data_IF_161378943309
#
_entry.id   IF_161378943309
#
_cell.length_a   1.000
_cell.length_b   1.000
_cell.length_c   1.000
_cell.angle_alpha   90.00
_cell.angle_beta   90.00
_cell.angle_gamma   90.00
#
_symmetry.space_group_name_H-M   'P 1'
#
loop_
_entity.id
_entity.type
_entity.pdbx_description
1 polymer ?
#
# COMPACT_ATOMS: atom_id res chain seq x y z
N UNK A 1 18.33 0.84 -10.74
CA UNK A 1 17.10 0.83 -12.30
C UNK A 1 16.06 1.21 -12.54
N UNK A 2 15.20 0.80 -11.57
CA UNK A 2 13.88 0.88 -11.37
C UNK A 2 13.54 2.91 -10.90
N UNK A 3 14.14 2.74 -9.72
CA UNK A 3 13.88 4.21 -9.59
C UNK A 3 14.32 5.33 -10.94
N UNK A 4 15.21 5.10 -11.68
CA UNK A 4 15.27 5.98 -13.04
C UNK A 4 14.70 5.77 -13.99
N UNK A 5 13.77 4.81 -13.74
CA UNK A 5 12.75 4.28 -14.96
C UNK A 5 11.12 5.39 -14.30
N UNK A 6 10.68 4.90 -13.35
CA UNK A 6 9.67 5.45 -12.49
C UNK A 6 9.75 6.79 -11.80
N UNK A 7 10.86 6.74 -11.27
CA UNK A 7 11.02 8.57 -11.03
C UNK A 7 11.84 9.59 -11.99
N UNK A 8 11.18 10.57 -12.77
CA UNK A 8 11.38 11.43 -13.90
C UNK A 8 12.21 12.24 -13.22
N UNK A 9 12.27 12.73 -11.73
CA UNK A 9 13.26 13.56 -11.03
C UNK A 9 14.34 13.08 -10.31
N UNK A 10 14.85 11.80 -10.84
CA UNK A 10 16.24 11.19 -10.52
C UNK A 10 16.45 11.08 -9.15
N UNK A 11 17.37 10.23 -8.84
CA UNK A 11 17.90 9.83 -7.39
C UNK A 11 18.42 11.16 -6.35
N UNK A 12 19.13 12.08 -6.71
CA UNK A 12 19.16 13.11 -6.06
C UNK A 12 18.36 14.14 -5.53
N UNK A 13 16.75 14.17 -6.22
CA UNK A 13 15.43 14.68 -5.83
C UNK A 13 15.21 13.55 -4.50
N UNK A 14 15.50 12.07 -4.89
CA UNK A 14 14.93 11.05 -3.85
C UNK A 14 15.51 10.92 -2.82
N UNK A 15 16.87 11.34 -2.97
CA UNK A 15 17.69 11.50 -1.61
C UNK A 15 17.20 12.35 -0.92
N UNK A 16 17.11 13.95 -1.61
CA UNK A 16 16.73 15.33 -0.72
C UNK A 16 15.13 14.63 -0.63
N UNK A 17 14.55 14.09 -0.34
CA UNK A 17 13.10 14.07 0.10
C UNK A 17 12.99 13.14 1.40
N UNK A 18 13.91 12.03 1.20
CA UNK A 18 14.42 10.99 2.45
C UNK A 18 14.99 11.78 3.63
N UNK A 19 15.98 12.62 3.13
CA UNK A 19 16.37 13.27 3.97
C UNK A 19 16.03 14.46 4.80
N UNK A 20 14.34 14.67 4.89
CA UNK A 20 13.60 15.17 6.03
C UNK A 20 12.06 14.54 5.82
N UNK A 21 12.03 13.17 7.06
CA UNK A 21 10.95 12.78 7.16
C UNK A 21 10.12 13.21 8.27
N UNK A 22 9.21 13.25 8.49
CA UNK A 22 8.45 12.93 9.81
C UNK A 22 7.07 11.46 10.20
N UNK A 23 7.55 11.31 11.47
CA UNK A 23 6.53 10.49 12.21
C UNK A 23 5.30 10.47 11.74
N UNK A 24 4.62 9.85 11.16
CA UNK A 24 3.22 9.97 10.75
C UNK A 24 2.42 8.65 11.54
N UNK A 25 1.69 8.92 12.22
CA UNK A 25 0.69 7.54 13.05
C UNK A 25 -0.09 7.29 12.00
N UNK A 26 0.22 6.43 11.14
CA UNK A 26 -0.45 6.35 10.11
C UNK A 26 -1.71 5.40 11.30
N UNK A 27 -3.20 6.15 11.26
CA UNK A 27 -4.57 5.45 11.74
C UNK A 27 -5.20 3.95 11.06
N UNK A 28 -5.21 2.80 12.01
CA UNK A 28 -6.34 2.01 10.70
C UNK A 28 -5.18 0.47 10.72
N UNK A 29 -4.04 0.70 11.21
CA UNK A 29 -3.09 -0.17 11.07
C UNK A 29 -3.28 -1.39 11.86
N UNK A 30 -3.67 -2.79 11.53
CA UNK A 30 -3.64 -3.75 12.43
C UNK A 30 -2.58 -3.96 13.23
N UNK A 31 -1.53 -4.24 12.37
CA UNK A 31 0.03 -4.71 12.38
C UNK A 31 0.31 -3.74 13.82
N UNK A 32 -0.01 -1.97 14.10
CA UNK A 32 0.66 -1.66 14.92
C UNK A 32 2.19 -1.35 14.46
N UNK A 33 2.45 -1.25 13.00
CA UNK A 33 3.94 -1.19 11.78
C UNK A 33 3.82 0.41 12.07
N UNK A 34 5.27 0.95 12.63
CA UNK A 34 5.62 2.35 12.16
C UNK A 34 5.66 2.92 10.84
N UNK A 35 5.19 3.92 11.29
CA UNK A 35 5.07 4.73 9.49
C UNK A 35 5.74 6.26 9.79
N UNK A 36 6.53 6.53 8.55
CA UNK A 36 6.72 7.93 8.43
C UNK A 36 6.67 8.41 6.46
N UNK A 37 6.39 9.75 6.89
CA UNK A 37 6.56 10.20 5.33
C UNK A 37 7.49 11.04 5.17
N UNK A 38 8.17 11.62 3.98
CA UNK A 38 8.93 13.12 3.51
C UNK A 38 8.13 14.00 3.73
N UNK A 39 8.68 15.08 4.12
CA UNK A 39 8.31 16.32 4.40
C UNK A 39 7.51 17.12 3.06
N UNK A 40 7.98 16.68 1.99
CA UNK A 40 7.71 16.82 0.78
C UNK A 40 6.37 15.93 0.42
N UNK A 41 5.79 15.13 1.10
CA UNK A 41 4.95 14.16 1.20
C UNK A 41 4.60 12.84 -0.13
N UNK A 42 6.17 13.15 -0.67
CA UNK A 42 6.15 11.92 -1.93
C UNK A 42 6.31 10.44 -1.28
N UNK A 43 7.01 10.55 -0.39
CA UNK A 43 7.46 8.72 -0.16
C UNK A 43 6.48 8.82 1.63
N UNK A 44 6.15 7.46 1.30
CA UNK A 44 5.59 6.93 2.79
C UNK A 44 6.95 6.16 3.26
N UNK A 45 7.43 5.85 4.31
CA UNK A 45 8.34 4.80 5.01
C UNK A 45 7.68 4.28 5.76
N UNK A 46 7.75 2.37 5.44
CA UNK A 46 7.09 1.74 6.64
C UNK A 46 7.64 0.69 7.20
N UNK A 47 8.10 0.72 8.40
CA UNK A 47 8.76 -0.42 9.49
C UNK A 47 8.34 -1.69 8.80
N UNK A 48 9.04 -2.68 8.47
CA UNK A 48 8.68 -3.70 8.56
C UNK A 48 9.22 -4.66 9.63
N UNK A 49 7.88 -5.57 9.78
CA UNK A 49 8.59 -6.61 10.91
C UNK A 49 8.89 -7.87 10.36
N UNK A 50 9.95 -8.72 11.15
CA UNK A 50 10.55 -9.63 10.90
C UNK A 50 9.98 -10.68 9.51
N UNK A 51 8.71 -11.08 9.79
CA UNK A 51 7.73 -11.49 8.78
C UNK A 51 7.29 -11.28 8.06
N UNK A 52 7.36 -9.75 7.44
CA UNK A 52 7.27 -9.03 6.49
C UNK A 52 8.94 -8.64 5.53
N UNK A 53 9.52 -8.93 5.96
CA UNK A 53 10.91 -8.82 5.47
C UNK A 53 11.30 -9.46 5.24
N UNK A 54 11.37 -10.46 5.47
CA UNK A 54 11.86 -12.09 5.20
C UNK A 54 11.16 -12.50 4.00
N UNK A 55 10.03 -12.94 3.19
CA UNK A 55 9.47 -13.40 2.36
C UNK A 55 9.53 -12.03 1.67
N UNK A 56 9.60 -11.08 1.60
CA UNK A 56 9.76 -9.98 0.62
C UNK A 56 10.69 -9.96 0.17
N UNK A 57 11.69 -10.08 0.54
CA UNK A 57 13.46 -10.10 0.00
C UNK A 57 13.47 -11.46 -0.62
N UNK A 58 13.02 -12.39 -0.53
CA UNK A 58 12.32 -13.51 -0.92
C UNK A 58 11.90 -13.89 -2.31
N UNK A 59 10.99 -12.75 -2.10
CA UNK A 59 10.02 -12.26 -3.62
C UNK A 59 10.46 -10.73 -4.41
N UNK A 60 11.54 -10.28 -3.74
CA UNK A 60 11.96 -8.86 -4.57
C UNK A 60 12.43 -9.02 -5.40
N UNK A 61 13.11 -10.24 -6.39
CA UNK A 61 13.86 -9.88 -7.21
C UNK A 61 12.62 -10.26 -8.48
N UNK A 62 11.53 -11.09 -8.23
CA UNK A 62 10.43 -11.20 -9.04
C UNK A 62 9.52 -9.81 -9.53
N UNK A 63 9.61 -8.99 -8.12
CA UNK A 63 8.74 -7.82 -8.33
C UNK A 63 9.65 -6.47 -8.54
N UNK A 64 10.73 -6.65 -8.60
CA UNK A 64 11.43 -5.76 -9.62
C UNK A 64 11.58 -6.22 -11.33
N UNK A 65 11.66 -7.44 -11.42
CA UNK A 65 12.16 -7.79 -13.07
C UNK A 65 10.19 -7.56 -13.46
N UNK A 66 8.99 -7.47 -12.53
CA UNK A 66 7.72 -7.10 -12.62
C UNK A 66 7.63 -6.32 -13.44
N UNK A 67 8.04 -4.89 -12.15
CA UNK A 67 7.96 -3.55 -12.27
C UNK A 67 9.06 -2.76 -14.09
N UNK A 68 9.88 -4.08 -13.69
CA UNK A 68 11.02 -3.58 -14.92
C UNK A 68 10.44 -3.69 -16.84
N UNK A 69 10.00 -4.70 -16.60
CA UNK A 69 8.70 -5.03 -17.17
C UNK A 69 7.21 -4.42 -17.79
N UNK A 70 6.83 -4.13 -16.71
CA UNK A 70 5.88 -3.20 -17.17
C UNK A 70 6.11 -2.21 -17.41
N UNK A 71 7.21 -1.48 -16.96
CA UNK A 71 8.06 -0.29 -17.33
C UNK A 71 8.74 0.06 -19.08
N UNK A 72 9.23 -1.19 -19.27
CA UNK A 72 9.61 -1.31 -21.04
C UNK A 72 8.39 -1.26 -21.62
N UNK A 73 7.55 -2.33 -21.34
CA UNK A 73 6.42 -2.56 -22.29
C UNK A 73 5.30 -1.02 -22.28
N UNK A 74 5.11 -0.34 -21.60
CA UNK A 74 4.39 0.67 -20.73
C UNK A 74 3.34 0.01 -20.47
N UNK A 75 3.43 -1.07 -19.90
CA UNK A 75 2.02 -1.58 -19.49
C UNK A 75 1.45 -0.85 -18.33
N UNK A 76 0.61 -0.67 -17.91
CA UNK A 76 -0.31 -0.21 -16.83
C UNK A 76 -0.21 -1.11 -15.55
N UNK A 77 0.32 -0.41 -14.10
CA UNK A 77 0.19 -1.26 -13.01
C UNK A 77 0.23 -0.37 -11.74
N UNK A 78 -0.97 -1.16 -11.20
CA UNK A 78 -1.31 -0.71 -9.81
C UNK A 78 -1.01 -0.99 -8.73
N UNK A 79 0.19 -1.47 -8.77
CA UNK A 79 0.99 -1.94 -7.96
C UNK A 79 1.72 -0.58 -7.04
N UNK A 80 1.51 -0.48 -5.96
CA UNK A 80 2.00 1.11 -5.01
C UNK A 80 3.40 0.93 -5.02
N UNK A 81 4.48 1.88 -6.18
CA UNK A 81 6.02 1.52 -6.42
C UNK A 81 6.78 1.16 -4.83
N UNK A 82 7.27 0.40 -4.96
CA UNK A 82 8.42 -0.21 -3.69
C UNK A 82 9.50 0.71 -4.58
N UNK A 83 10.48 1.61 -3.92
CA UNK A 83 11.15 2.24 -4.10
C UNK A 83 12.60 2.18 -3.88
N UNK A 84 13.02 1.20 -2.49
CA UNK A 84 14.21 0.70 -1.64
C UNK A 84 13.25 0.24 -0.69
N UNK A 85 14.46 -0.79 0.19
CA UNK A 85 14.11 -1.11 1.23
C UNK A 85 15.89 -1.09 2.00
N UNK A 86 15.51 -0.97 3.04
CA UNK A 86 16.47 -0.44 3.75
C UNK A 86 16.76 -1.67 5.27
N UNK A 87 17.99 -1.56 5.42
CA UNK A 87 18.53 -1.77 7.36
C UNK A 87 19.10 -1.36 7.56
N UNK A 88 18.19 0.01 8.78
CA UNK A 88 19.17 0.97 9.59
C UNK A 88 19.47 0.13 10.86
N UNK A 89 20.93 0.03 11.47
CA UNK A 89 21.15 -0.82 12.35
C UNK A 89 21.86 0.29 12.86
N UNK A 90 22.24 0.92 14.27
CA UNK A 90 22.85 2.45 15.10
C UNK A 90 22.91 1.39 16.48
N UNK A 91 23.79 2.32 16.91
CA UNK A 91 23.75 2.12 18.29
C UNK A 91 23.98 2.85 19.21
N UNK A 92 23.05 3.20 20.05
CA UNK A 92 22.43 4.35 20.83
C UNK A 92 24.19 4.35 21.63
N UNK A 93 24.28 5.90 22.25
CA UNK A 93 25.54 6.16 22.62
C UNK A 93 25.18 6.53 24.14
N UNK A 94 23.73 6.56 24.24
CA UNK A 94 23.57 6.96 25.79
C UNK A 94 23.01 5.35 26.19
N UNK A 95 22.38 4.51 26.05
CA UNK A 95 21.86 3.39 26.40
C UNK A 95 22.88 2.19 26.04
N UNK A 96 23.85 2.16 25.59
CA UNK A 96 24.45 0.97 24.62
C UNK A 96 23.90 0.24 23.95
N UNK A 97 22.49 0.21 23.98
CA UNK A 97 21.53 -0.41 22.84
C UNK A 97 21.72 -0.65 21.11
N UNK A 98 22.15 -1.56 21.12
CA UNK A 98 22.00 -1.94 19.65
C UNK A 98 20.44 -1.69 18.96
N UNK A 99 20.35 -1.00 18.15
CA UNK A 99 18.33 -1.16 17.45
C UNK A 99 18.59 -1.60 15.86
N UNK A 100 18.01 -1.83 15.47
CA UNK A 100 18.15 -2.41 14.36
C UNK A 100 16.57 -2.74 13.57
N UNK A 101 16.56 -1.60 12.57
CA UNK A 101 14.93 -1.51 11.61
C UNK A 101 15.13 -2.26 10.31
N UNK A 102 14.55 -2.24 9.86
CA UNK A 102 13.79 -2.65 8.46
C UNK A 102 13.22 -2.04 7.91
N UNK A 103 13.36 -0.94 6.60
CA UNK A 103 12.55 -0.12 6.49
C UNK A 103 12.33 0.02 4.94
N UNK A 104 11.15 0.12 4.63
CA UNK A 104 10.63 0.20 3.46
C UNK A 104 9.96 1.37 2.59
N UNK A 105 10.52 2.05 1.65
CA UNK A 105 9.83 3.09 0.91
C UNK A 105 9.28 2.94 -0.38
N UNK A 106 7.90 3.42 -0.10
CA UNK A 106 7.13 3.42 -1.01
C UNK A 106 6.65 5.26 -1.98
N UNK A 107 5.93 5.10 -2.62
CA UNK A 107 5.64 6.27 -3.44
C UNK A 107 4.31 6.01 -2.70
N UNK A 108 4.15 7.66 -2.17
CA UNK A 108 2.94 8.26 -1.73
C UNK A 108 1.62 8.23 -2.66
N UNK A 109 0.36 7.37 -2.63
CA UNK A 109 -0.22 7.08 -3.86
C UNK A 109 -1.01 8.32 -4.47
N UNK A 110 -1.21 8.85 -3.24
CA UNK A 110 -2.26 10.23 -2.97
C UNK A 110 -1.13 11.77 -3.25
N UNK A 111 0.03 11.35 -3.36
CA UNK A 111 0.99 12.80 -3.47
C UNK A 111 0.25 13.66 -4.65
N UNK A 112 0.24 15.15 -4.03
CA UNK A 112 -0.43 16.23 -4.87
C UNK A 112 -1.20 15.75 -5.37
N UNK A 113 -2.49 15.51 -4.44
CA UNK A 113 -3.90 14.98 -5.11
C UNK A 113 -4.87 15.63 -3.62
N UNK A 114 -5.81 15.79 -4.01
CA UNK A 114 -6.61 16.66 -2.92
C UNK A 114 -7.99 15.32 -2.42
N UNK A 115 -7.77 14.64 -1.91
CA UNK A 115 -7.95 13.16 -1.39
C UNK A 115 -9.18 13.21 -0.45
N UNK A 116 -10.66 13.82 -0.41
CA UNK A 116 -11.62 13.84 0.42
C UNK A 116 -11.77 12.58 1.10
N UNK A 117 -12.86 11.39 0.24
CA UNK A 117 -13.04 10.08 0.49
C UNK A 117 -11.63 9.03 0.13
N UNK A 118 -11.52 8.63 1.36
CA UNK A 118 -10.20 7.15 0.55
C UNK A 118 -11.16 6.06 1.38
N UNK A 119 -10.66 4.76 0.55
CA UNK A 119 -11.09 3.46 0.75
C UNK A 119 -10.22 2.47 0.52
N UNK A 120 -10.16 1.69 1.70
CA UNK A 120 -9.25 0.88 1.58
C UNK A 120 -10.02 -0.40 1.33
N UNK A 121 -10.20 -1.07 -0.27
CA UNK A 121 -11.01 -2.53 -0.49
C UNK A 121 -10.30 -3.48 -0.26
N UNK A 122 -10.57 -4.86 0.24
CA UNK A 122 -10.31 -6.29 -0.09
C UNK A 122 -11.42 -7.13 -0.68
N UNK A 123 -12.48 -6.61 -1.07
CA UNK A 123 -13.91 -7.30 -1.68
C UNK A 123 -14.30 -8.46 -0.79
N UNK A 124 -14.21 -8.03 0.00
CA UNK A 124 -14.93 -8.78 1.73
C UNK A 124 -16.02 -7.76 2.03
N UNK A 125 -17.12 -8.68 2.49
CA UNK A 125 -18.62 -8.15 3.12
C UNK A 125 -18.14 -7.93 4.67
N UNK A 126 -17.69 -8.93 5.21
CA UNK A 126 -17.62 -8.92 6.80
C UNK A 126 -16.45 -8.33 7.47
N UNK A 127 -16.93 -7.21 8.54
CA UNK A 127 -16.12 -6.33 9.42
C UNK A 127 -15.53 -5.34 7.94
N UNK A 128 -15.88 -4.65 7.47
CA UNK A 128 -16.05 -3.91 6.27
C UNK A 128 -17.07 -2.53 5.99
N UNK A 129 -17.13 -2.06 7.46
CA UNK A 129 -17.84 -1.06 7.60
C UNK A 129 -17.29 -0.15 8.77
N UNK A 130 -17.17 1.20 8.56
CA UNK A 130 -16.46 2.03 9.42
C UNK A 130 -17.63 3.29 9.11
N UNK A 131 -17.18 3.38 10.91
CA UNK A 131 -18.89 4.19 11.66
C UNK A 131 -17.38 6.07 11.40
N UNK A 132 -18.14 7.26 10.08
CA UNK A 132 -16.72 8.12 10.43
C UNK A 132 -16.77 8.75 11.64
N UNK A 133 -18.15 8.67 12.30
CA UNK A 133 -17.76 9.93 13.60
C UNK A 133 -17.40 9.23 14.75
N UNK A 134 -16.93 7.71 15.06
CA UNK A 134 -16.01 6.94 16.10
C UNK A 134 -14.77 7.15 15.69
N UNK A 135 -14.24 7.69 14.29
CA UNK A 135 -12.96 8.40 14.01
C UNK A 135 -12.32 9.49 13.91
N UNK A 136 -11.18 10.12 15.04
CA UNK A 136 -11.07 11.25 15.31
C UNK A 136 -9.71 11.32 14.38
N UNK A 137 -9.45 12.26 13.11
CA UNK A 137 -8.29 12.52 12.53
C UNK A 137 -8.91 11.94 11.11
N UNK A 138 -7.45 11.34 10.38
CA UNK A 138 -7.71 11.09 8.74
C UNK A 138 -8.55 10.01 8.70
N UNK A 139 -9.45 9.97 8.03
CA UNK A 139 -10.63 8.49 8.08
C UNK A 139 -10.40 8.18 6.57
N UNK A 140 -10.08 6.38 7.13
CA UNK A 140 -10.16 5.89 5.88
C UNK A 140 -11.31 4.57 5.91
N UNK A 141 -12.45 4.96 4.98
CA UNK A 141 -13.22 3.99 4.30
C UNK A 141 -13.03 2.35 3.60
N UNK A 142 -14.18 1.71 4.37
CA UNK A 142 -14.24 0.08 3.76
C UNK A 142 -15.01 -0.20 3.11
N UNK A 143 -15.04 -1.09 2.39
CA UNK A 143 -16.20 -1.80 1.19
C UNK A 143 -17.48 -1.62 1.23
N UNK A 144 -18.12 -1.65 2.67
CA UNK A 144 -19.37 -1.43 2.97
C UNK A 144 -20.15 0.16 2.85
N UNK A 145 -18.74 0.94 3.33
CA UNK A 145 -18.71 2.23 3.18
C UNK A 145 -18.44 2.70 1.70
N UNK A 146 -18.15 1.67 0.73
CA UNK A 146 -18.17 2.42 -1.10
C UNK A 146 -19.41 1.39 -1.51
N UNK A 147 -20.31 0.68 -1.10
CA UNK A 147 -21.20 0.32 -1.71
C UNK A 147 -22.68 1.63 -1.18
N UNK A 148 -22.76 1.51 0.06
CA UNK A 148 -23.67 2.47 0.58
C UNK A 148 -23.39 4.14 -0.43
N UNK A 149 -22.06 4.36 -0.17
CA UNK A 149 -21.82 5.96 -1.02
C UNK A 149 -22.34 5.81 -2.49
N UNK A 150 -22.08 4.29 -3.54
CA UNK A 150 -22.37 4.05 -4.74
C UNK A 150 -23.65 4.25 -4.81
N UNK A 151 -25.14 3.46 -3.74
CA UNK A 151 -25.85 3.29 -4.05
C UNK A 151 -26.58 5.18 -4.24
N UNK A 152 -26.37 6.24 -3.82
CA UNK A 152 -26.62 7.60 -3.98
C UNK A 152 -25.72 8.11 -4.85
N UNK A 153 -24.39 7.82 -5.00
CA UNK A 153 -23.45 8.70 -5.67
C UNK A 153 -22.45 7.48 -6.93
N UNK A 154 -22.91 7.04 -7.90
CA UNK A 154 -22.27 6.01 -8.73
C UNK A 154 -21.19 6.44 -9.32
N UNK A 155 -20.11 6.11 -8.91
CA UNK A 155 -18.23 6.26 -9.85
C UNK A 155 -18.58 6.26 -10.97
N UNK A 156 -18.40 7.13 -11.97
CA UNK A 156 -18.69 6.96 -13.27
C UNK A 156 -16.85 7.15 -14.04
N UNK A 157 -16.35 6.13 -14.91
CA UNK A 157 -15.34 6.27 -15.44
C UNK A 157 -15.38 5.88 -17.34
N UNK A 158 -14.39 6.60 -17.91
CA UNK A 158 -14.90 6.45 -19.34
C UNK A 158 -14.60 5.19 -19.33
N UNK A 159 -14.82 4.38 -20.90
CA UNK A 159 -14.80 3.45 -21.27
C UNK A 159 -13.50 3.16 -21.48
N UNK A 160 -12.40 3.60 -21.95
CA UNK A 160 -11.26 3.83 -22.04
C UNK A 160 -10.59 3.19 -20.98
N UNK A 161 -11.06 4.15 -19.69
CA UNK A 161 -10.14 4.43 -18.53
C UNK A 161 -10.69 2.97 -17.95
N UNK A 162 -11.70 2.56 -17.93
CA UNK A 162 -11.81 1.17 -17.56
C UNK A 162 -11.48 -0.29 -18.24
N UNK A 163 -11.11 -0.21 -19.25
CA UNK A 163 -10.21 -1.15 -20.35
C UNK A 163 -8.94 -1.15 -19.74
N UNK A 164 -8.00 0.41 -19.61
CA UNK A 164 -6.91 0.14 -18.78
C UNK A 164 -6.99 -0.21 -17.11
N UNK A 165 -8.20 -0.04 -16.30
CA UNK A 165 -8.17 0.22 -14.99
C UNK A 165 -7.94 -1.49 -15.23
N UNK A 166 -9.27 -2.46 -16.09
CA UNK A 166 -9.28 -3.59 -16.18
C UNK A 166 -8.04 -4.63 -16.46
N UNK A 167 -7.37 -4.30 -16.85
CA UNK A 167 -5.98 -4.97 -17.69
C UNK A 167 -4.99 -5.15 -16.58
N UNK A 168 -4.36 -3.64 -15.82
CA UNK A 168 -3.48 -3.12 -14.83
C UNK A 168 -4.07 -4.63 -13.81
N UNK A 169 -5.49 -4.02 -13.28
CA UNK A 169 -5.84 -5.09 -12.40
C UNK A 169 -5.50 -6.60 -12.73
N UNK A 170 -5.99 -6.95 -14.19
CA UNK A 170 -5.85 -8.08 -14.29
C UNK A 170 -4.67 -9.16 -14.18
N UNK A 171 -3.49 -8.09 -14.74
CA UNK A 171 -1.75 -8.26 -14.67
C UNK A 171 -1.58 -8.10 -13.40
N UNK A 172 -1.88 -7.40 -12.55
CA UNK A 172 -1.30 -7.42 -10.98
C UNK A 172 -1.76 -8.34 -10.04
N UNK A 173 -2.93 -8.66 -10.07
CA UNK A 173 -3.55 -9.42 -9.25
C UNK A 173 -2.98 -11.34 -10.17
N UNK A 174 -2.86 -11.35 -11.14
CA UNK A 174 -1.87 -12.41 -11.58
C UNK A 174 -0.55 -12.60 -11.08
N UNK A 175 0.14 -11.59 -11.29
CA UNK A 175 1.12 -11.53 -10.65
C UNK A 175 1.43 -12.20 -8.90
N UNK A 176 0.70 -10.83 -8.32
CA UNK A 176 0.39 -11.41 -7.10
C UNK A 176 -0.09 -12.86 -6.56
N UNK A 177 -0.88 -13.53 -7.37
CA UNK A 177 -0.92 -14.48 -7.40
C UNK A 177 0.18 -15.63 -7.72
N UNK A 178 1.09 -15.25 -8.79
CA UNK A 178 1.97 -16.30 -8.40
C UNK A 178 3.20 -16.14 -7.68
N UNK A 179 3.21 -15.30 -6.72
CA UNK A 179 3.86 -15.17 -5.53
C UNK A 179 2.95 -15.55 -4.34
N UNK A 180 1.75 -16.17 -4.45
CA UNK A 180 1.26 -16.51 -2.99
C UNK A 180 0.96 -15.26 -1.98
N UNK A 181 0.82 -14.08 -2.43
CA UNK A 181 0.45 -12.91 -1.95
C UNK A 181 -1.03 -12.44 -2.07
N UNK A 182 -1.46 -12.41 -0.93
CA UNK A 182 -2.83 -12.31 -0.08
C UNK A 182 -3.17 -11.10 0.59
N UNK A 183 -4.03 -10.84 1.18
CA UNK A 183 -5.25 -9.96 1.92
C UNK A 183 -4.11 -8.54 1.69
N UNK A 184 -3.82 -8.32 0.62
CA UNK A 184 -3.70 -6.57 -0.19
C UNK A 184 -5.16 -6.09 -0.23
N UNK A 185 -4.83 -4.79 -0.21
CA UNK A 185 -6.07 -4.05 -0.56
C UNK A 185 -5.95 -2.78 -2.18
N UNK A 186 -7.01 -2.76 -2.56
CA UNK A 186 -7.14 -1.42 -3.68
C UNK A 186 -7.56 -0.09 -2.84
N UNK A 187 -6.50 0.54 -2.70
CA UNK A 187 -6.74 1.83 -2.13
C UNK A 187 -7.08 2.56 -3.16
N UNK A 188 -8.12 3.41 -2.80
CA UNK A 188 -8.75 4.36 -3.75
C UNK A 188 -9.28 5.40 -3.63
N UNK A 189 -8.94 6.82 -4.11
CA UNK A 189 -8.73 7.93 -3.65
C UNK A 189 -9.88 8.56 -4.63
N UNK A 190 -11.16 9.41 -3.80
CA UNK A 190 -11.75 10.54 -4.60
C UNK A 190 -11.16 11.96 -4.57
N UNK A 191 -10.47 12.31 -5.84
CA UNK A 191 -9.91 13.85 -5.88
C UNK A 191 -10.94 14.76 -6.49
N UNK A 192 -11.80 15.20 -5.72
CA UNK A 192 -12.80 16.37 -5.83
C UNK A 192 -12.15 17.76 -6.61
N UNK A 193 -11.11 17.91 -6.92
CA UNK A 193 -11.04 19.23 -7.18
C UNK A 193 -10.48 18.62 -8.97
N UNK A 194 -9.65 17.52 -9.23
CA UNK A 194 -9.92 17.37 -10.57
C UNK A 194 -10.95 16.06 -11.28
N UNK A 195 -11.25 15.73 -10.23
CA UNK A 195 -12.39 14.70 -10.63
C UNK A 195 -12.09 13.60 -10.76
N UNK A 196 -10.99 12.79 -9.92
CA UNK A 196 -9.97 11.72 -10.67
C UNK A 196 -10.38 10.41 -9.51
N UNK A 197 -10.23 9.46 -10.10
CA UNK A 197 -10.15 8.56 -9.30
C UNK A 197 -8.75 8.11 -9.75
N UNK A 198 -8.28 8.11 -8.10
CA UNK A 198 -6.90 7.67 -7.74
C UNK A 198 -6.54 6.10 -7.10
N UNK A 199 -6.33 5.15 -8.19
CA UNK A 199 -5.95 3.87 -7.50
C UNK A 199 -4.78 3.30 -7.55
N UNK A 200 -4.74 2.62 -6.20
CA UNK A 200 -3.12 1.43 -6.56
C UNK A 200 -3.68 0.46 -5.46
N UNK A 201 -2.46 -0.39 -6.00
CA UNK A 201 -2.90 -2.03 -4.72
C UNK A 201 -1.78 -1.78 -3.73
N UNK A 202 -2.40 -2.17 -2.44
CA UNK A 202 -1.41 -1.97 -1.12
C UNK A 202 -1.35 -3.05 -0.26
N UNK A 203 -0.24 -2.75 0.56
CA UNK A 203 -0.48 -3.79 1.92
C UNK A 203 -0.04 -5.48 1.05
N UNK A 204 0.76 -5.46 0.13
CA UNK A 204 1.15 -6.83 -1.28
C UNK A 204 2.66 -7.55 -0.88
N UNK A 205 3.01 -6.70 0.65
CA UNK A 205 4.40 -7.48 1.11
C UNK A 205 4.38 -8.81 1.44
N UNK A 206 3.15 -9.06 2.34
CA UNK A 206 3.07 -10.35 2.95
C UNK A 206 2.66 -11.32 2.24
N UNK A 207 3.32 -12.72 1.96
CA UNK A 207 3.17 -13.92 1.27
C UNK A 207 1.99 -14.67 2.14
N UNK A 208 1.42 -15.44 1.82
CA UNK A 208 0.66 -16.44 3.01
C UNK A 208 1.17 -17.62 3.20
N UNK A 209 1.29 -17.72 4.29
CA UNK A 209 1.85 -18.24 5.69
C UNK A 209 1.83 -19.49 6.61
N UNK A 210 1.80 -19.65 7.09
CA UNK A 210 1.42 -21.15 7.95
C UNK A 210 0.07 -20.61 8.99
N UNK A 211 1.10 -19.26 9.62
CA UNK A 211 0.42 -18.29 10.19
C UNK A 211 -0.75 -17.75 9.75
N UNK A 212 -1.14 -17.35 8.48
CA UNK A 212 -2.19 -16.98 7.59
C UNK A 212 -2.83 -18.38 7.75
N UNK A 213 -2.45 -19.56 6.97
CA UNK A 213 -3.39 -20.65 7.14
C UNK A 213 -4.17 -20.54 8.10
N UNK A 214 -3.78 -21.05 9.58
CA UNK A 214 -3.77 -20.73 10.83
C UNK A 214 -4.79 -19.14 11.15
N UNK A 215 -5.16 -18.10 10.54
CA UNK A 215 -5.72 -16.78 11.08
C UNK A 215 -7.16 -17.05 9.78
N UNK A 216 -6.71 -17.58 8.61
CA UNK A 216 -7.95 -17.86 7.51
C UNK A 216 -8.62 -19.03 8.04
N UNK A 217 -8.07 -19.76 8.87
CA UNK A 217 -8.96 -21.61 9.12
C UNK A 217 -9.74 -20.62 10.85
N UNK A 218 -9.34 -19.94 11.27
CA UNK A 218 -9.55 -19.30 12.52
C UNK A 218 -10.77 -18.31 12.39
N UNK A 219 -10.94 -17.56 11.10
CA UNK A 219 -11.72 -16.59 10.59
C UNK A 219 -12.78 -17.79 9.51
N UNK A 220 -12.85 -18.67 9.63
CA UNK A 220 -13.24 -19.61 8.95
C UNK A 220 -14.45 -20.08 10.29
N UNK A 221 -13.65 -20.56 10.86
CA UNK A 221 -14.55 -21.28 11.73
C UNK A 221 -14.98 -20.53 13.18
N UNK A 222 -15.28 -19.14 12.72
CA UNK A 222 -16.25 -18.19 13.69
C UNK A 222 -15.75 -17.77 15.30
N UNK A 223 -14.68 -18.97 15.62
CA UNK A 223 -14.74 -18.93 16.79
C UNK A 223 -14.22 -17.58 17.71
N UNK A 224 -14.26 -16.19 16.58
CA UNK A 224 -13.89 -15.05 17.30
C UNK A 224 -15.23 -14.09 16.50
N UNK A 225 -15.99 -14.55 17.25
CA UNK A 225 -16.79 -13.66 16.47
C UNK A 225 -18.25 -13.19 17.72
N UNK A 226 -17.79 -12.29 18.96
CA UNK A 226 -18.27 -11.42 19.63
C UNK A 226 -18.39 -9.53 18.83
#
# INVERSE_FOLDING_TARGET
RLRATIFPAGEDAFVRSLSRCVQWAARGGKSGSNFAKTKDDRFILKEMSRTETHPFMDSAPQYFDYMDRCAVAGSPTLLGKIVGVYRVIYRSTTSNATFRSNLLVMENLFYNRSVRHKFDLKGSVRNRLVNPLEQGGEIVLLDENLINMTCDNPLYILPHSKTVLMQAIQSDTQFLATQAVMDYSLLVGLDENNKELVVGIIDYIRTFTWDKRLETMVKKSGLLGG
#
